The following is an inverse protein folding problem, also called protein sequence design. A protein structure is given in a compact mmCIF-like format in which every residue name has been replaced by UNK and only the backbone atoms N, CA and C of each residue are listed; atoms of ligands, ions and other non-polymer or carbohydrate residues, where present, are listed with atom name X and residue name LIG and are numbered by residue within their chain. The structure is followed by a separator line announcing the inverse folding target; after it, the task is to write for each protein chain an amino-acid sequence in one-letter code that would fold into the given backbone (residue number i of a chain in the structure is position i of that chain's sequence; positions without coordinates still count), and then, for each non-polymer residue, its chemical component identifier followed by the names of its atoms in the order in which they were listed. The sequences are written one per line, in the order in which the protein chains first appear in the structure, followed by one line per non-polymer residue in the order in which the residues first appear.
data_IF_651155951872
#
_entry.id   IF_651155951872
#
_cell.length_a   1.000
_cell.length_b   1.000
_cell.length_c   1.000
_cell.angle_alpha   90.00
_cell.angle_beta   90.00
_cell.angle_gamma   90.00
#
_symmetry.space_group_name_H-M   'P 1'
#
loop_
_entity.id
_entity.type
_entity.pdbx_description
1 polymer ?
#
# COMPACT_ATOMS: atom_id res chain seq x y z
N UNK A 1 12.67 -9.16 -21.41
CA UNK A 1 12.66 -6.96 -20.97
C UNK A 1 11.74 -6.99 -19.92
N UNK A 2 12.13 -6.20 -19.14
CA UNK A 2 10.83 -5.89 -18.06
C UNK A 2 10.10 -4.74 -18.66
N UNK A 3 8.65 -4.80 -18.98
CA UNK A 3 7.76 -3.77 -19.64
C UNK A 3 7.22 -2.64 -18.56
N UNK A 4 7.97 -2.58 -18.04
CA UNK A 4 7.69 -1.56 -16.86
C UNK A 4 7.28 -0.15 -17.45
N UNK A 5 7.59 0.68 -18.52
CA UNK A 5 7.52 1.46 -19.08
C UNK A 5 6.20 1.40 -19.75
N UNK A 6 5.90 0.48 -20.54
CA UNK A 6 4.41 0.20 -20.84
C UNK A 6 3.58 -0.49 -20.03
N UNK A 7 3.72 -0.82 -18.96
CA UNK A 7 2.92 -1.11 -17.38
C UNK A 7 2.70 0.24 -17.25
N UNK A 8 3.44 1.07 -16.60
CA UNK A 8 3.32 2.40 -16.27
C UNK A 8 2.63 3.34 -16.96
N UNK A 9 2.97 3.17 -18.35
CA UNK A 9 2.49 4.27 -19.29
C UNK A 9 1.05 4.03 -20.28
N UNK A 10 0.44 2.79 -19.68
CA UNK A 10 -0.42 1.86 -19.71
C UNK A 10 -1.82 2.01 -18.73
N UNK A 11 -1.08 1.96 -17.60
CA UNK A 11 -2.32 2.18 -16.61
C UNK A 11 -3.31 3.37 -16.32
N UNK A 12 -2.95 4.82 -16.91
CA UNK A 12 -4.11 5.73 -17.47
C UNK A 12 -4.88 5.04 -18.59
N UNK A 13 -4.98 3.74 -19.37
CA UNK A 13 -5.85 3.43 -20.25
C UNK A 13 -6.41 1.94 -20.52
N UNK A 14 -6.31 1.66 -18.98
CA UNK A 14 -6.41 0.22 -18.68
C UNK A 14 -8.37 0.83 -18.49
N UNK A 15 -8.60 2.21 -17.74
CA UNK A 15 -9.77 2.66 -17.66
C UNK A 15 -10.68 2.62 -18.36
N UNK A 16 -10.57 2.34 -19.79
CA UNK A 16 -11.58 2.75 -20.60
C UNK A 16 -12.54 1.31 -21.15
N UNK A 17 -13.26 0.85 -20.18
CA UNK A 17 -13.88 0.29 -20.09
C UNK A 17 -15.17 0.51 -19.95
N UNK A 18 -16.67 -0.34 -20.17
CA UNK A 18 -17.74 0.34 -19.73
C UNK A 18 -17.91 0.17 -18.06
N UNK A 19 -18.12 0.92 -17.92
CA UNK A 19 -18.38 1.38 -15.86
C UNK A 19 -19.13 0.53 -15.82
N UNK A 20 -18.54 -0.95 -14.94
CA UNK A 20 -19.87 -1.33 -14.16
C UNK A 20 -19.19 -1.67 -12.99
N UNK A 21 -19.02 -1.43 -11.95
CA UNK A 21 -18.53 -1.52 -10.69
C UNK A 21 -16.95 -1.54 -10.56
N UNK A 22 -16.78 -0.52 -9.86
CA UNK A 22 -15.27 0.19 -9.20
C UNK A 22 -14.39 -0.93 -9.28
N UNK A 23 -14.95 -2.15 -8.22
CA UNK A 23 -14.59 -3.62 -7.79
C UNK A 23 -13.38 -3.96 -9.12
N UNK A 24 -14.37 -4.40 -9.76
CA UNK A 24 -14.10 -5.09 -11.13
C UNK A 24 -13.17 -4.70 -11.55
N UNK A 25 -12.74 -3.43 -11.76
CA UNK A 25 -11.54 -2.77 -12.16
C UNK A 25 -10.24 -2.94 -11.27
N UNK A 26 -10.15 -2.65 -10.64
CA UNK A 26 -9.08 -3.19 -9.52
C UNK A 26 -8.56 -4.32 -9.66
N UNK A 27 -9.67 -5.84 -9.91
CA UNK A 27 -9.04 -7.02 -10.13
C UNK A 27 -8.43 -7.28 -11.85
N UNK A 28 -9.01 -6.72 -12.36
CA UNK A 28 -8.94 -6.25 -13.93
C UNK A 28 -7.85 -5.79 -14.08
N UNK A 29 -7.22 -4.64 -13.70
CA UNK A 29 -5.59 -3.91 -13.80
C UNK A 29 -4.91 -4.62 -13.37
N UNK A 30 -5.01 -5.85 -12.35
CA UNK A 30 -4.28 -6.39 -11.72
C UNK A 30 -4.22 -7.46 -12.28
N UNK A 31 -5.02 -8.28 -13.04
CA UNK A 31 -4.64 -9.29 -13.81
C UNK A 31 -3.75 -8.76 -15.45
N UNK A 32 -3.88 -7.46 -16.06
CA UNK A 32 -3.30 -6.80 -16.89
C UNK A 32 -1.88 -6.59 -16.48
N UNK A 33 -1.76 -6.07 -15.30
CA UNK A 33 -0.44 -5.41 -14.64
C UNK A 33 0.43 -7.43 -15.03
N UNK A 34 -0.21 -8.00 -13.76
CA UNK A 34 0.49 -9.60 -13.41
C UNK A 34 0.66 -10.30 -15.10
N UNK A 35 0.14 -9.99 -15.88
CA UNK A 35 0.10 -10.92 -17.44
C UNK A 35 1.91 -10.15 -18.17
N UNK A 36 2.06 -8.90 -17.75
CA UNK A 36 3.04 -8.29 -17.83
C UNK A 36 4.23 -8.36 -17.33
N UNK A 37 4.48 -8.75 -16.42
CA UNK A 37 5.61 -8.94 -15.47
C UNK A 37 6.15 -10.31 -15.81
N UNK A 38 7.50 -10.18 -15.18
CA UNK A 38 8.34 -11.77 -14.86
C UNK A 38 7.76 -12.64 -14.05
N UNK A 39 7.95 -13.69 -14.03
CA UNK A 39 7.81 -14.54 -13.25
C UNK A 39 8.50 -14.32 -11.73
N UNK A 40 9.49 -13.95 -11.97
CA UNK A 40 10.14 -13.09 -10.92
C UNK A 40 9.65 -11.98 -10.07
N UNK A 41 8.69 -10.89 -10.81
CA UNK A 41 8.45 -10.25 -10.19
C UNK A 41 7.04 -9.96 -9.81
N UNK A 42 6.07 -11.63 -10.33
CA UNK A 42 4.93 -11.64 -9.73
C UNK A 42 5.15 -12.41 -8.22
N UNK A 43 6.60 -13.09 -7.96
CA UNK A 43 6.63 -13.20 -6.84
C UNK A 43 6.68 -12.09 -5.72
N UNK A 44 6.92 -10.74 -6.13
CA UNK A 44 7.23 -9.79 -5.26
C UNK A 44 5.41 -9.33 -5.34
N UNK A 45 4.82 -9.37 -6.21
CA UNK A 45 3.08 -9.28 -5.93
C UNK A 45 2.54 -10.11 -5.18
N UNK A 46 3.03 -11.08 -5.50
CA UNK A 46 2.39 -12.05 -4.76
C UNK A 46 2.81 -11.83 -2.80
N UNK A 47 4.13 -11.82 -2.90
CA UNK A 47 4.56 -11.56 -1.56
C UNK A 47 3.46 -9.99 -0.90
N UNK A 48 3.57 -8.93 -1.36
CA UNK A 48 2.72 -7.97 -1.16
C UNK A 48 1.14 -8.50 -0.79
N UNK A 49 0.68 -9.08 -1.81
CA UNK A 49 -0.64 -9.31 -1.38
C UNK A 49 -0.93 -10.08 -0.59
N UNK A 50 -0.10 -11.42 0.10
CA UNK A 50 -0.36 -11.70 1.19
C UNK A 50 -0.41 -11.25 2.28
N UNK A 51 0.62 -9.91 2.57
CA UNK A 51 -0.02 -9.11 3.64
C UNK A 51 -1.04 -7.69 3.80
N UNK A 52 -2.35 -8.36 2.52
CA UNK A 52 -3.37 -8.22 3.35
C UNK A 52 -4.53 -9.31 3.81
N UNK A 53 -3.83 -10.09 3.41
CA UNK A 53 -4.95 -11.91 4.22
C UNK A 53 -4.25 -11.59 5.87
N UNK A 54 -5.41 -11.78 6.56
CA UNK A 54 -5.04 -11.66 8.14
C UNK A 54 -4.23 -12.76 8.93
N UNK A 55 -4.23 -13.79 7.69
CA UNK A 55 -3.65 -15.10 8.21
C UNK A 55 -2.45 -15.17 8.29
N UNK A 56 -1.74 -14.30 7.55
CA UNK A 56 -0.42 -13.89 7.28
C UNK A 56 0.18 -13.49 8.20
N UNK A 57 -0.47 -12.49 8.88
CA UNK A 57 0.20 -11.34 9.83
C UNK A 57 1.00 -11.61 10.84
N UNK A 58 1.70 -12.49 10.66
CA UNK A 58 2.22 -12.98 11.99
C UNK A 58 4.28 -12.77 11.73
N UNK A 59 4.55 -12.66 12.89
CA UNK A 59 6.24 -12.78 12.92
C UNK A 59 6.69 -13.33 11.90
N UNK A 60 6.91 -14.22 11.53
CA UNK A 60 7.15 -15.00 10.56
C UNK A 60 7.52 -13.89 9.31
N UNK A 61 5.94 -13.98 8.90
CA UNK A 61 5.92 -13.13 7.57
C UNK A 61 6.51 -11.86 7.96
N UNK A 62 6.66 -10.96 8.77
CA UNK A 62 7.37 -9.75 8.99
C UNK A 62 8.57 -9.85 8.80
N UNK A 63 9.47 -11.00 9.34
CA UNK A 63 10.86 -11.24 9.61
C UNK A 63 11.34 -11.86 7.83
N UNK A 64 10.42 -12.34 7.28
CA UNK A 64 10.69 -12.56 5.68
C UNK A 64 10.76 -11.31 5.08
N UNK A 65 9.61 -10.45 5.08
CA UNK A 65 9.54 -8.89 3.66
C UNK A 65 10.84 -7.88 4.60
N UNK A 66 10.92 -7.83 6.08
CA UNK A 66 11.90 -7.18 6.34
C UNK A 66 13.28 -7.62 6.18
N UNK A 67 13.69 -8.90 5.47
CA UNK A 67 14.83 -9.73 4.92
C UNK A 67 14.77 -9.58 3.79
N UNK A 68 13.71 -8.97 2.90
CA UNK A 68 13.95 -9.06 2.23
C UNK A 68 14.77 -8.07 0.65
N UNK A 69 15.33 -8.27 -0.37
CA UNK A 69 16.35 -7.90 -0.85
C UNK A 69 15.56 -6.82 -1.56
N UNK A 70 14.30 -6.99 -2.03
CA UNK A 70 13.05 -5.58 -2.49
C UNK A 70 13.17 -4.50 -2.17
N UNK A 71 12.98 -3.21 -2.20
CA UNK A 71 13.67 -2.22 -1.19
C UNK A 71 12.20 -2.14 -0.53
N UNK A 72 10.71 -2.00 -1.71
CA UNK A 72 9.73 -1.41 -1.09
C UNK A 72 9.63 -2.55 -0.41
N UNK A 73 9.49 -3.67 -0.95
CA UNK A 73 8.70 -4.74 -0.14
C UNK A 73 8.83 -4.42 1.86
N UNK A 74 10.12 -4.22 2.08
CA UNK A 74 11.16 -4.14 3.34
C UNK A 74 10.40 -3.09 3.90
N UNK A 75 10.64 -1.42 2.84
CA UNK A 75 10.37 -0.74 3.65
C UNK A 75 8.45 -0.88 3.86
N UNK A 76 8.02 -1.01 2.89
CA UNK A 76 6.15 -0.84 3.30
C UNK A 76 5.96 -1.95 4.49
N UNK A 77 6.87 -3.10 4.54
CA UNK A 77 5.78 -3.71 5.51
C UNK A 77 7.03 -3.51 6.77
N UNK A 78 8.19 -2.68 7.05
CA UNK A 78 8.41 -2.43 8.15
C UNK A 78 7.62 -1.14 8.74
N UNK A 79 7.01 -0.15 7.63
CA UNK A 79 5.83 0.87 8.27
C UNK A 79 4.64 0.19 8.52
N UNK A 80 4.21 -1.09 8.00
CA UNK A 80 2.77 -1.59 8.14
C UNK A 80 2.48 -2.26 9.32
N UNK A 81 4.13 -3.44 9.60
CA UNK A 81 4.33 -3.43 11.07
C UNK A 81 4.05 -2.44 12.34
N UNK A 82 4.54 -1.25 12.08
CA UNK A 82 4.59 -0.55 12.89
C UNK A 82 3.53 0.09 13.24
N UNK A 83 2.57 1.01 12.11
CA UNK A 83 0.90 1.17 12.07
C UNK A 83 0.37 0.54 12.81
N UNK A 84 0.31 -1.10 12.29
CA UNK A 84 -0.34 -1.99 13.59
C UNK A 84 -0.18 -2.22 14.63
N UNK A 85 1.27 -2.34 14.96
CA UNK A 85 1.41 -2.50 16.47
C UNK A 85 0.94 -1.02 17.40
N UNK A 86 1.30 0.39 16.65
CA UNK A 86 0.62 1.32 17.29
C UNK A 86 -0.57 1.02 17.76
N UNK A 87 -1.41 0.75 16.43
CA UNK A 87 -2.87 0.62 16.40
C UNK A 87 -3.63 -0.52 17.32
N UNK A 88 -2.94 -1.63 17.76
CA UNK A 88 -3.01 -2.55 18.48
C UNK A 88 -2.74 -2.10 20.12
N UNK A 89 -1.47 -1.65 20.03
CA UNK A 89 -1.23 -0.62 21.30
C UNK A 89 -2.30 -0.32 22.19
N UNK A 90 -2.85 0.79 21.43
CA UNK A 90 -3.86 2.16 21.81
C UNK A 90 -5.34 1.35 22.25
N UNK A 91 -5.91 0.13 21.26
CA UNK A 91 -6.84 -0.56 21.64
C UNK A 91 -6.52 -1.28 22.71
N UNK A 92 -5.61 -2.01 22.78
CA UNK A 92 -4.94 -2.45 24.27
C UNK A 92 -5.17 -1.22 25.55
N UNK A 93 -4.79 -0.59 25.44
CA UNK A 93 -5.05 0.76 25.96
C UNK A 93 -6.43 1.24 26.27
N UNK A 94 -7.42 1.50 25.27
CA UNK A 94 -8.87 1.94 25.49
C UNK A 94 -9.39 0.45 26.13
N UNK A 95 -9.25 -0.69 26.07
CA UNK A 95 -9.74 -2.16 27.06
C UNK A 95 -9.01 -2.26 28.13
N UNK A 96 -8.19 -1.74 28.66
CA UNK A 96 -7.72 -2.06 29.98
C UNK A 96 -6.75 -3.24 29.97
N UNK A 97 -6.16 -3.62 28.73
CA UNK A 97 -5.05 -4.42 28.53
C UNK A 97 -3.68 -3.82 28.52
N UNK A 98 -2.72 -4.88 28.38
CA UNK A 98 -1.46 -4.38 28.53
C UNK A 98 -0.75 -4.11 27.23
N UNK A 99 -0.45 -2.70 27.04
CA UNK A 99 0.25 -2.69 26.26
C UNK A 99 0.53 -3.58 24.90
N UNK A 100 1.70 -4.42 25.28
CA UNK A 100 2.77 -5.07 24.48
C UNK A 100 1.63 -6.10 23.61
N UNK A 101 0.29 -6.68 24.44
CA UNK A 101 -0.39 -7.34 24.23
C UNK A 101 -0.92 -7.78 23.00
N UNK A 102 -0.46 -8.72 22.01
CA UNK A 102 -0.91 -9.20 20.72
C UNK A 102 -0.28 -8.17 19.67
N UNK A 103 0.48 -7.70 20.31
CA UNK A 103 1.37 -6.82 19.34
C UNK A 103 2.59 -7.94 18.32
N UNK A 104 2.69 -7.71 17.79
CA UNK A 104 4.07 -8.46 16.65
C UNK A 104 5.75 -7.55 16.92
N UNK A 105 6.30 -9.17 17.37
CA UNK A 105 7.81 -8.63 17.23
C UNK A 105 8.46 -9.67 16.60
N UNK A 106 9.24 -9.35 15.49
CA UNK A 106 9.84 -10.39 14.19
C UNK A 106 10.89 -10.27 14.71
N UNK A 107 11.94 -11.69 14.42
CA UNK A 107 13.17 -11.48 15.43
C UNK A 107 14.05 -10.59 14.90
N UNK A 108 14.66 -10.06 15.60
CA UNK A 108 15.87 -9.33 15.13
C UNK A 108 15.82 -7.38 14.84
N UNK A 109 14.13 -6.98 15.43
CA UNK A 109 13.80 -6.10 15.54
C UNK A 109 13.01 -5.25 16.91
N UNK A 110 13.90 -5.70 17.94
CA UNK A 110 13.50 -5.34 19.26
C UNK A 110 14.24 -3.99 19.39
N UNK A 111 13.62 -2.30 19.93
CA UNK A 111 14.00 -1.41 19.51
C UNK A 111 13.94 -0.22 19.10
N UNK A 112 13.12 -0.81 18.10
CA UNK A 112 13.26 0.48 16.52
C UNK A 112 12.30 1.40 16.83
N UNK A 113 12.48 2.48 17.66
CA UNK A 113 11.74 3.67 17.16
C UNK A 113 10.84 3.97 16.12
N UNK A 114 9.95 3.89 16.27
CA UNK A 114 8.72 4.69 15.34
C UNK A 114 8.41 6.05 15.00
N UNK A 115 8.64 6.39 13.47
CA UNK A 115 9.19 8.25 13.74
C UNK A 115 6.97 8.45 13.10
N UNK A 116 7.07 7.56 12.89
CA UNK A 116 5.21 7.63 12.74
C UNK A 116 4.49 8.01 13.77
N UNK A 117 5.09 7.63 14.73
CA UNK A 117 4.43 7.11 16.10
C UNK A 117 3.31 8.22 16.90
N UNK A 118 3.57 9.09 16.53
CA UNK A 118 2.34 10.50 16.99
C UNK A 118 1.48 10.90 16.06
N UNK A 119 2.00 10.63 14.82
CA UNK A 119 0.88 11.07 13.42
C UNK A 119 -0.38 9.71 14.02
N UNK A 120 -0.01 8.57 13.84
CA UNK A 120 -0.84 7.61 13.80
C UNK A 120 -1.58 7.59 15.40
N UNK A 121 -1.08 7.91 16.48
CA UNK A 121 -1.90 8.29 17.38
C UNK A 121 -3.03 9.45 17.73
N UNK A 122 -2.56 10.48 17.07
CA UNK A 122 -3.56 11.39 16.17
C UNK A 122 -4.71 11.01 15.66
N UNK A 123 -4.22 10.03 14.88
CA UNK A 123 -5.73 9.65 13.77
C UNK A 123 -6.46 8.62 14.70
N UNK A 124 -6.01 8.11 15.86
CA UNK A 124 -6.82 7.17 16.62
C UNK A 124 -6.81 7.43 17.04
N UNK A 125 -7.06 8.71 18.05
CA UNK A 125 -7.70 9.60 18.77
C UNK A 125 -9.06 10.72 18.30
N UNK A 126 -9.07 10.23 17.03
CA UNK A 126 -10.74 10.69 16.48
C UNK A 126 -11.29 9.45 17.12
N UNK A 127 -13.12 10.17 17.24
CA UNK A 127 -13.84 9.69 18.09
C UNK A 127 -14.66 8.80 16.99
N UNK A 128 -14.53 9.13 15.27
CA UNK A 128 -15.13 8.44 14.75
C UNK A 128 -14.76 7.45 13.91
N UNK A 129 -14.77 5.91 13.68
CA UNK A 129 -14.47 4.76 13.11
C UNK A 129 -13.89 5.30 12.01
N UNK A 130 -14.74 5.64 11.11
CA UNK A 130 -14.80 5.48 9.71
C UNK A 130 -13.44 6.73 9.55
N UNK A 131 -13.23 7.75 10.22
CA UNK A 131 -12.35 8.80 10.09
C UNK A 131 -11.16 8.33 10.74
N UNK A 132 -10.98 7.26 11.51
CA UNK A 132 -9.51 6.45 12.40
C UNK A 132 -9.23 5.69 10.66
N UNK A 133 -9.85 4.70 10.22
CA UNK A 133 -9.48 3.83 9.43
C UNK A 133 -9.42 4.85 8.05
N UNK A 134 -9.74 5.84 7.73
CA UNK A 134 -9.52 6.63 6.57
C UNK A 134 -7.76 7.28 6.87
N UNK A 135 -7.68 8.26 7.75
CA UNK A 135 -6.12 8.58 8.45
C UNK A 135 -5.40 7.46 8.65
N UNK A 136 -5.61 6.04 8.58
CA UNK A 136 -4.68 5.43 8.51
C UNK A 136 -4.00 4.56 7.33
N UNK A 137 -5.07 5.07 6.42
CA UNK A 137 -4.79 4.58 4.62
C UNK A 137 -4.24 5.83 4.33
N UNK A 138 -4.26 7.04 4.28
CA UNK A 138 -3.91 8.80 4.26
C UNK A 138 -2.42 8.22 4.36
N UNK A 139 -2.20 7.73 5.79
CA UNK A 139 -0.88 7.93 6.30
C UNK A 139 -0.09 6.67 5.40
N UNK A 140 -0.66 5.22 4.96
CA UNK A 140 -0.14 4.64 4.21
C UNK A 140 0.00 4.61 2.68
N UNK A 141 -0.82 5.73 2.33
CA UNK A 141 -0.35 6.13 1.03
C UNK A 141 0.93 7.28 1.13
N UNK A 142 0.81 8.04 1.90
CA UNK A 142 1.99 9.00 2.37
C UNK A 142 3.42 8.56 1.84
N UNK A 143 3.23 7.20 2.99
CA UNK A 143 4.74 6.60 2.74
C UNK A 143 4.47 5.79 1.73
N UNK A 144 4.03 5.19 0.66
CA UNK A 144 3.70 4.61 -0.25
C UNK A 144 4.66 5.85 -1.00
N UNK A 145 3.91 6.68 -1.43
CA UNK A 145 4.44 8.06 -2.14
C UNK A 145 6.21 8.26 -2.08
N UNK A 146 6.47 8.35 -0.69
CA UNK A 146 7.66 8.53 -0.22
C UNK A 146 8.58 7.32 -0.57
N UNK A 147 8.21 6.35 -0.35
CA UNK A 147 8.86 4.96 -0.67
C UNK A 147 9.03 5.26 -2.25
N UNK A 148 8.39 5.79 -2.99
CA UNK A 148 8.20 5.27 -4.49
C UNK A 148 8.61 6.94 -5.44
N UNK A 149 9.09 8.00 -4.40
CA UNK A 149 9.12 9.19 -4.96
C UNK A 149 10.43 8.91 -6.08
N UNK A 150 11.09 8.39 -5.63
CA UNK A 150 12.13 8.44 -7.26
C UNK A 150 12.02 7.11 -8.44
N UNK A 151 11.27 6.61 -8.17
CA UNK A 151 10.71 5.15 -8.76
C UNK A 151 9.68 5.33 -9.90
N UNK A 152 9.89 5.66 -11.10
CA UNK A 152 9.09 5.86 -12.61
C UNK A 152 8.97 4.75 -13.67
N UNK A 153 9.72 4.08 -13.76
CA UNK A 153 9.42 3.03 -14.73
C UNK A 153 10.42 1.87 -14.28
N UNK A 154 10.17 1.10 -13.12
CA UNK A 154 10.98 0.00 -12.26
C UNK A 154 9.78 -0.50 -11.75
N UNK A 155 9.69 -1.89 -10.97
CA UNK A 155 9.12 -2.63 -10.09
C UNK A 155 8.71 -1.72 -8.88
N UNK A 156 9.31 -0.94 -8.23
CA UNK A 156 8.86 -0.50 -6.94
C UNK A 156 8.12 0.71 -7.55
N UNK A 157 7.58 1.27 -8.12
CA UNK A 157 6.44 2.10 -9.33
C UNK A 157 5.31 1.23 -8.85
N UNK A 158 5.39 0.04 -9.52
CA UNK A 158 4.49 -0.96 -9.63
C UNK A 158 3.73 -1.60 -8.65
N UNK A 159 4.65 -1.68 -7.53
CA UNK A 159 4.46 -2.65 -5.80
C UNK A 159 3.66 -1.56 -5.41
N UNK A 160 4.11 -0.06 -5.51
CA UNK A 160 3.68 0.84 -5.22
C UNK A 160 2.00 1.68 -5.47
N UNK A 161 2.01 1.35 -6.83
CA UNK A 161 0.77 1.31 -7.46
C UNK A 161 -0.23 -0.07 -6.88
N UNK A 162 0.12 -0.97 -7.25
CA UNK A 162 -0.45 -2.08 -6.46
C UNK A 162 -1.26 -2.00 -5.28
N UNK A 163 -0.03 -1.04 -3.87
CA UNK A 163 -0.48 -1.23 -2.77
C UNK A 163 -1.55 -0.04 -2.77
N UNK A 164 -2.01 1.38 -3.59
CA UNK A 164 -2.56 1.79 -3.72
C UNK A 164 -4.07 1.70 -4.10
N UNK A 165 -3.48 0.62 -5.08
CA UNK A 165 -4.95 -0.06 -5.38
C UNK A 165 -5.67 -0.98 -4.36
N UNK A 166 -5.02 -1.52 -3.80
CA UNK A 166 -5.30 -2.30 -2.50
C UNK A 166 -6.35 -1.08 -1.37
N UNK A 167 -5.75 -0.17 -1.12
CA UNK A 167 -6.58 1.07 0.04
C UNK A 167 -7.90 1.25 -1.47
N UNK A 168 -7.63 1.55 -2.36
CA UNK A 168 -8.76 1.91 -3.36
C UNK A 168 -9.50 0.52 -3.16
N UNK A 169 -9.33 -0.44 -3.57
CA UNK A 169 -10.58 -1.74 -3.69
C UNK A 169 -10.68 -1.93 -2.61
N UNK A 170 -10.62 -1.55 -1.09
CA UNK A 170 -11.15 -1.60 -0.25
C UNK A 170 -12.19 -0.57 0.26
N UNK A 171 -12.11 0.28 0.11
CA UNK A 171 -12.75 1.95 0.00
C UNK A 171 -13.94 1.38 -0.88
N UNK A 172 -13.67 1.07 -2.21
CA UNK A 172 -15.08 0.99 -3.00
C UNK A 172 -15.84 -0.03 -2.39
N UNK A 173 -15.33 -0.54 -1.45
CA UNK A 173 -16.38 -1.64 -0.93
C UNK A 173 -17.28 -1.79 -0.41
N UNK A 174 -16.36 -0.55 0.87
CA UNK A 174 -17.48 0.53 2.11
C UNK A 174 -18.59 1.62 1.44
N UNK A 175 -17.23 2.10 0.28
CA UNK A 175 -18.20 3.73 0.59
C UNK A 175 -17.72 3.53 -1.39
N UNK A 176 -18.44 3.41 -2.37
CA UNK A 176 -18.26 3.60 -4.18
C UNK A 176 -17.85 4.89 -3.99
N UNK A 177 -18.19 6.29 -3.37
CA UNK A 177 -17.97 7.22 -3.82
C UNK A 177 -16.35 7.52 -3.21
N UNK A 178 -16.28 7.17 -2.18
CA UNK A 178 -15.04 7.41 -1.60
C UNK A 178 -14.23 6.72 -2.23
N UNK A 179 -14.11 5.45 -2.88
CA UNK A 179 -13.42 4.55 -3.79
C UNK A 179 -12.95 5.33 -5.26
N UNK A 180 -14.17 5.50 -5.89
CA UNK A 180 -14.26 6.55 -6.93
C UNK A 180 -13.27 7.93 -6.70
N UNK A 181 -13.41 8.50 -5.54
CA UNK A 181 -12.37 9.94 -5.47
C UNK A 181 -11.17 9.13 -5.39
N UNK A 182 -10.77 7.97 -4.58
CA UNK A 182 -9.16 8.08 -4.55
C UNK A 182 -8.62 7.21 -6.23
N UNK A 183 -9.51 5.96 -6.32
CA UNK A 183 -8.94 6.20 -8.04
C UNK A 183 -8.88 7.32 -8.69
N UNK A 184 -9.55 8.42 -8.59
CA UNK A 184 -9.18 9.67 -9.57
C UNK A 184 -8.01 10.36 -9.07
N UNK A 185 -7.56 10.37 -8.08
CA UNK A 185 -6.49 10.69 -7.31
C UNK A 185 -5.25 10.03 -7.87
N UNK A 186 -5.74 8.97 -7.88
CA UNK A 186 -4.09 7.82 -7.94
C UNK A 186 -3.98 8.00 -9.76
N UNK A 187 -5.07 8.39 -10.56
CA UNK A 187 -4.92 8.76 -12.06
C UNK A 187 -3.89 9.33 -12.29
N UNK A 188 -4.55 10.94 -11.50
CA UNK A 188 -3.91 12.35 -11.76
C UNK A 188 -2.75 12.11 -11.58
N UNK A 189 -1.90 11.54 -10.62
CA UNK A 189 -0.71 10.94 -9.79
C UNK A 189 -0.31 10.48 -11.16
N UNK A 190 -0.36 9.23 -11.85
CA UNK A 190 -0.04 8.91 -12.50
C UNK A 190 0.40 9.84 -13.90
N UNK A 191 -0.59 10.22 -14.17
CA UNK A 191 -0.60 11.53 -15.54
C UNK A 191 0.83 12.37 -14.87
N UNK A 192 0.43 13.06 -14.17
CA UNK A 192 1.31 13.92 -13.30
C UNK A 192 2.95 13.33 -13.78
N UNK A 193 3.24 12.16 -12.85
CA UNK A 193 4.24 12.09 -13.04
C UNK A 193 5.06 11.61 -14.77
N UNK A 194 3.93 10.98 -15.88
CA UNK A 194 4.49 10.63 -16.92
C UNK A 194 4.83 11.90 -18.10
N UNK A 195 4.02 13.11 -17.57
CA UNK A 195 3.74 14.41 -18.25
C UNK A 195 4.94 15.56 -17.51
N UNK A 196 5.65 15.54 -16.40
CA UNK A 196 6.44 16.34 -15.77
C UNK A 196 7.88 15.47 -16.43
N UNK A 197 7.99 14.53 -16.27
CA UNK A 197 9.02 13.22 -17.12
C UNK A 197 9.47 13.90 -18.54
N UNK A 198 7.98 13.69 -19.34
CA UNK A 198 7.95 14.35 -21.08
C UNK A 198 8.29 15.44 -21.28
N UNK A 199 8.43 16.37 -20.56
CA UNK A 199 8.51 17.69 -20.52
C UNK A 199 9.82 17.77 -20.13
N UNK A 200 10.69 16.73 -18.94
CA UNK A 200 12.11 17.03 -18.89
C UNK A 200 12.94 16.37 -19.88
N UNK A 201 12.63 15.87 -20.43
CA UNK A 201 13.01 15.12 -22.41
C UNK A 201 13.17 15.62 -23.37
N UNK A 202 13.00 16.68 -23.75
CA UNK A 202 12.63 17.49 -24.51
C UNK A 202 13.76 18.67 -24.40
#
# INVERSE_FOLDING_TARGET
MNNYEYIVAGLPVLQQGPAQGSHDSAARILSSIREQLSARDNELVDLLLSGYESENLNAEFYSRALSHRNRFIREFFSYDLDLRNVKVEYLNKSLGRPADMDTVVPAGREDESFEGRQEVMAVLENGDILRRERGLDDLMWKRIDEITVMDVFDIEAILGFIAKLKIIDRWDKLDPETGRELFRKLVEEIRSTYDNKKNNMI
#
